data_IF_956603784742
#
_entry.id   IF_956603784742
#
_cell.length_a   1.000
_cell.length_b   1.000
_cell.length_c   1.000
_cell.angle_alpha   90.00
_cell.angle_beta   90.00
_cell.angle_gamma   90.00
#
_symmetry.space_group_name_H-M   'P 1'
#
loop_
_entity.id
_entity.type
_entity.pdbx_description
1 polymer ?
#
# COMPACT_ATOMS: atom_id res chain seq x y z
N UNK A 1 1.01 -25.45 -7.57
CA UNK A 1 1.17 -25.07 -9.05
C UNK A 1 1.08 -23.76 -9.05
N UNK A 2 2.11 -23.33 -9.36
CA UNK A 2 2.30 -21.91 -10.17
C UNK A 2 2.55 -21.61 -11.48
N UNK A 3 1.26 -21.51 -11.90
CA UNK A 3 1.19 -21.39 -13.35
C UNK A 3 1.07 -20.16 -13.45
N UNK A 4 2.18 -19.35 -13.84
CA UNK A 4 2.87 -18.33 -14.52
C UNK A 4 1.44 -17.31 -15.05
N UNK A 5 1.30 -16.09 -14.27
CA UNK A 5 1.05 -14.72 -14.61
C UNK A 5 2.18 -13.91 -16.07
N UNK A 6 1.62 -14.22 -17.17
CA UNK A 6 2.17 -14.02 -18.18
C UNK A 6 1.95 -12.03 -18.58
N UNK A 7 3.20 -11.82 -18.38
CA UNK A 7 3.74 -10.55 -18.86
C UNK A 7 2.67 -10.50 -20.24
N UNK A 8 2.40 -11.01 -21.25
CA UNK A 8 1.14 -10.66 -22.12
C UNK A 8 0.19 -11.32 -22.21
N UNK A 9 -0.21 -11.51 -20.56
CA UNK A 9 -2.23 -11.75 -20.29
C UNK A 9 -2.90 -11.04 -21.08
N UNK A 10 -4.23 -11.24 -21.67
CA UNK A 10 -5.02 -10.36 -22.23
C UNK A 10 -5.49 -9.48 -20.95
N UNK A 11 -5.77 -9.99 -19.54
CA UNK A 11 -6.06 -9.49 -18.06
C UNK A 11 -5.19 -9.27 -17.21
N UNK A 12 -5.25 -7.68 -16.91
CA UNK A 12 -4.57 -7.48 -15.73
C UNK A 12 -3.63 -8.64 -14.60
N UNK A 13 -2.41 -9.05 -14.28
CA UNK A 13 -2.33 -9.39 -13.15
C UNK A 13 -3.13 -9.19 -12.08
N UNK A 14 -3.66 -8.88 -11.41
CA UNK A 14 -4.47 -8.74 -10.10
C UNK A 14 -5.93 -9.18 -10.23
N UNK A 15 -6.80 -9.03 -11.89
CA UNK A 15 -7.89 -9.43 -12.34
C UNK A 15 -7.28 -10.60 -12.40
N UNK A 16 -6.47 -11.61 -13.01
CA UNK A 16 -6.31 -12.88 -12.79
C UNK A 16 -6.30 -13.72 -11.60
N UNK A 17 -5.81 -13.35 -10.59
CA UNK A 17 -5.67 -13.44 -9.76
C UNK A 17 -6.52 -13.57 -8.95
N UNK A 18 -7.41 -12.36 -8.64
CA UNK A 18 -9.04 -12.66 -8.05
C UNK A 18 -9.86 -13.83 -9.01
N UNK A 19 -9.80 -13.45 -9.94
CA UNK A 19 -10.24 -14.33 -11.21
C UNK A 19 -10.09 -16.34 -10.50
N UNK A 20 -8.86 -16.55 -10.37
CA UNK A 20 -8.57 -17.72 -10.40
C UNK A 20 -8.44 -18.09 -8.67
N UNK A 21 -9.05 -17.48 -8.00
CA UNK A 21 -9.23 -17.86 -6.32
C UNK A 21 -10.45 -18.13 -6.23
N UNK A 22 -10.41 -19.18 -5.97
CA UNK A 22 -12.13 -20.50 -5.55
C UNK A 22 -12.73 -19.71 -3.92
N UNK A 23 -14.16 -18.90 -4.00
CA UNK A 23 -14.42 -18.81 -3.36
C UNK A 23 -15.82 -17.81 -3.48
N UNK A 24 -16.71 -18.03 -2.65
CA UNK A 24 -17.97 -16.36 -2.63
C UNK A 24 -17.18 -15.28 -2.27
N UNK A 25 -17.23 -14.10 -2.67
CA UNK A 25 -17.13 -12.88 -2.41
C UNK A 25 -17.07 -11.81 -3.42
N UNK A 26 -17.58 -10.68 -2.73
CA UNK A 26 -17.97 -9.55 -3.57
C UNK A 26 -16.95 -8.55 -4.26
N UNK A 27 -16.95 -8.47 -5.82
CA UNK A 27 -16.06 -7.78 -6.38
C UNK A 27 -16.46 -6.44 -6.78
N UNK A 28 -15.96 -5.20 -6.41
CA UNK A 28 -16.84 -3.77 -6.71
C UNK A 28 -15.24 -3.19 -7.43
N UNK A 29 -15.96 -2.86 -8.58
CA UNK A 29 -14.87 -1.51 -9.70
C UNK A 29 -15.66 -0.59 -9.42
N UNK A 30 -14.90 0.48 -9.95
CA UNK A 30 -15.65 1.66 -10.25
C UNK A 30 -15.32 2.02 -11.64
N UNK A 31 -17.04 2.22 -12.07
CA UNK A 31 -17.07 2.21 -13.62
C UNK A 31 -16.79 3.47 -13.92
N UNK A 32 -15.89 4.52 -13.89
CA UNK A 32 -15.82 5.94 -14.31
C UNK A 32 -14.81 6.10 -14.87
N UNK A 33 -15.27 7.12 -15.97
CA UNK A 33 -13.60 7.30 -16.91
C UNK A 33 -12.63 8.03 -16.33
N UNK A 34 -12.34 8.21 -14.97
CA UNK A 34 -11.59 9.45 -14.53
C UNK A 34 -10.48 8.84 -14.26
N UNK A 35 -9.55 7.80 -14.86
CA UNK A 35 -8.60 7.24 -14.05
C UNK A 35 -7.43 7.31 -15.46
N UNK A 36 -7.45 8.36 -15.99
CA UNK A 36 -6.32 8.85 -17.29
C UNK A 36 -5.61 10.41 -16.96
N UNK A 37 -3.97 10.07 -16.30
CA UNK A 37 -3.07 11.34 -15.94
C UNK A 37 -2.98 11.21 -17.57
N UNK A 38 -2.67 12.89 -17.75
CA UNK A 38 -2.04 13.69 -18.79
C UNK A 38 -0.56 12.86 -18.94
N UNK A 39 -0.38 12.69 -20.71
CA UNK A 39 0.59 12.16 -20.72
C UNK A 39 2.13 13.47 -20.21
N UNK A 40 1.55 14.46 -19.90
CA UNK A 40 2.78 15.44 -19.85
C UNK A 40 2.79 15.22 -17.94
N UNK A 41 2.43 14.53 -17.39
CA UNK A 41 2.27 14.87 -15.73
C UNK A 41 3.10 13.15 -15.66
N UNK A 42 3.12 12.26 -16.94
CA UNK A 42 4.01 11.18 -17.08
C UNK A 42 5.67 11.22 -16.62
N UNK A 43 6.27 10.67 -15.68
CA UNK A 43 7.52 11.15 -15.34
C UNK A 43 8.35 9.63 -14.61
N UNK A 44 9.16 8.67 -15.85
CA UNK A 44 10.06 7.98 -15.39
C UNK A 44 11.03 8.46 -15.13
N UNK A 45 11.88 7.93 -14.33
CA UNK A 45 13.83 8.24 -13.29
C UNK A 45 13.89 7.73 -12.71
N UNK A 46 15.16 7.47 -12.91
CA UNK A 46 16.04 6.09 -12.26
C UNK A 46 17.82 7.16 -12.13
N UNK A 47 18.35 6.97 -11.27
CA UNK A 47 19.74 7.10 -10.36
C UNK A 47 19.29 8.40 -9.48
N UNK A 48 20.41 7.99 -8.36
CA UNK A 48 21.73 6.84 -8.18
C UNK A 48 21.73 7.38 -6.40
N UNK A 49 22.35 5.95 -5.91
CA UNK A 49 21.96 6.02 -4.46
C UNK A 49 23.25 7.13 -3.79
N UNK A 50 22.47 6.81 -2.21
CA UNK A 50 23.15 7.41 -1.06
C UNK A 50 22.48 6.72 -0.35
N UNK A 51 23.33 6.21 0.86
CA UNK A 51 22.84 5.17 2.21
C UNK A 51 21.60 4.98 2.69
N UNK A 52 20.93 3.55 2.66
CA UNK A 52 19.89 2.83 2.71
C UNK A 52 19.26 2.91 4.27
N UNK A 53 18.94 3.57 4.78
CA UNK A 53 17.55 3.14 5.66
C UNK A 53 16.72 2.21 5.96
N UNK A 54 16.84 1.16 6.68
CA UNK A 54 16.36 0.10 6.44
C UNK A 54 15.19 0.00 8.06
N UNK A 55 13.86 -0.11 7.70
CA UNK A 55 12.95 -0.02 8.77
C UNK A 55 13.31 -1.48 9.42
N UNK A 56 12.42 -2.16 10.32
CA UNK A 56 12.76 -3.77 10.93
C UNK A 56 11.71 -4.43 9.76
N UNK A 57 11.99 -5.37 9.35
CA UNK A 57 11.38 -6.54 8.63
C UNK A 57 10.32 -6.45 9.04
N UNK A 58 8.50 -6.62 8.82
CA UNK A 58 7.52 -7.17 9.08
C UNK A 58 7.13 -8.84 9.12
N UNK A 59 6.88 -9.55 10.58
CA UNK A 59 6.65 -10.34 10.33
C UNK A 59 4.70 -10.97 10.98
N UNK A 60 4.47 -12.45 10.41
CA UNK A 60 2.75 -12.28 10.57
C UNK A 60 2.84 -12.92 12.30
N UNK A 61 3.77 -13.10 12.87
CA UNK A 61 4.20 -13.94 14.17
C UNK A 61 3.96 -12.97 15.23
N UNK A 62 3.76 -11.48 14.74
CA UNK A 62 3.76 -10.31 15.62
C UNK A 62 5.07 -10.31 16.73
N UNK A 63 5.97 -10.87 16.32
CA UNK A 63 7.30 -10.25 17.05
C UNK A 63 7.72 -9.24 16.52
N UNK A 64 7.23 -8.03 15.87
CA UNK A 64 8.12 -7.37 15.41
C UNK A 64 6.45 -5.82 16.11
N UNK A 65 5.76 -6.36 16.15
CA UNK A 65 4.50 -5.80 16.76
C UNK A 65 4.53 -4.96 18.19
N UNK A 66 5.28 -4.37 19.06
CA UNK A 66 5.55 -4.19 20.37
C UNK A 66 4.03 -3.17 20.54
N UNK A 67 3.97 -2.06 20.32
CA UNK A 67 2.86 -1.05 20.47
C UNK A 67 1.64 -1.26 19.83
N UNK A 68 0.86 -0.68 19.98
CA UNK A 68 -0.85 -0.58 19.14
C UNK A 68 -0.38 -0.24 17.88
N UNK A 69 0.59 0.21 17.25
CA UNK A 69 0.85 0.72 16.40
C UNK A 69 1.91 0.77 16.24
N UNK A 70 2.99 -0.28 14.74
CA UNK A 70 4.18 0.13 14.24
C UNK A 70 4.12 0.61 13.01
N UNK A 71 5.40 1.48 12.92
CA UNK A 71 5.49 2.03 11.68
C UNK A 71 6.66 1.63 11.12
N UNK A 72 7.08 0.75 10.20
CA UNK A 72 8.37 0.83 9.38
C UNK A 72 8.46 1.53 7.69
N UNK A 73 9.32 1.87 7.52
CA UNK A 73 9.78 2.71 6.66
C UNK A 73 10.81 1.88 6.02
N UNK A 74 11.01 2.27 4.16
CA UNK A 74 11.91 1.11 3.37
C UNK A 74 12.46 2.69 2.41
N UNK A 75 13.18 3.19 2.24
CA UNK A 75 13.75 3.92 1.84
C UNK A 75 14.71 3.52 0.16
N UNK A 76 14.18 3.74 -0.74
CA UNK A 76 14.55 3.78 -2.18
C UNK A 76 16.07 4.46 -2.44
N UNK A 77 17.30 4.49 -1.96
CA UNK A 77 18.56 5.39 -2.01
C UNK A 77 18.58 5.96 -3.31
N UNK A 78 18.25 5.05 -4.18
CA UNK A 78 18.16 5.73 -6.26
C UNK A 78 17.62 7.50 -6.37
N UNK A 79 16.01 7.10 -5.53
CA UNK A 79 15.17 8.27 -5.86
C UNK A 79 14.42 8.58 -4.59
N UNK A 80 15.07 8.53 -3.54
CA UNK A 80 14.72 8.50 -2.44
C UNK A 80 13.21 8.19 -1.92
N UNK A 81 12.71 7.47 -3.11
CA UNK A 81 11.18 7.37 -2.40
C UNK A 81 11.16 6.23 -1.45
N UNK A 82 9.89 6.67 -0.41
CA UNK A 82 9.62 5.65 0.52
C UNK A 82 8.35 4.61 0.83
N UNK A 83 8.67 3.27 1.15
CA UNK A 83 7.65 2.76 1.55
C UNK A 83 7.36 3.17 2.72
N UNK A 84 5.97 3.06 3.19
CA UNK A 84 5.36 3.25 4.34
C UNK A 84 4.71 1.84 4.59
N UNK A 85 4.95 1.37 5.39
CA UNK A 85 3.83 0.26 6.30
C UNK A 85 3.68 0.38 7.52
N UNK A 86 2.45 0.65 7.50
CA UNK A 86 1.74 1.00 9.26
C UNK A 86 0.75 -0.47 9.69
N UNK A 87 1.26 -0.71 10.78
CA UNK A 87 0.59 -2.11 11.57
C UNK A 87 -0.39 -1.56 12.92
N UNK A 88 -1.70 -1.06 12.71
CA UNK A 88 -2.20 -1.03 13.72
C UNK A 88 -3.14 -2.22 15.03
N UNK A 89 -3.38 -2.58 15.77
CA UNK A 89 -3.75 -3.38 16.72
C UNK A 89 -5.36 -2.98 16.43
N UNK A 90 -6.32 -3.26 16.55
CA UNK A 90 -7.51 -3.18 16.78
C UNK A 90 -8.44 -4.22 16.81
N UNK A 91 -9.86 -4.18 17.28
CA UNK A 91 -10.62 -4.86 17.99
C UNK A 91 -12.06 -4.86 16.83
N UNK A 92 -12.52 -5.95 15.96
CA UNK A 92 -13.94 -5.77 15.62
C UNK A 92 -15.03 -6.27 16.73
N UNK A 93 -15.45 -5.18 17.09
CA UNK A 93 -17.16 -5.12 17.77
C UNK A 93 -18.15 -6.30 17.42
N UNK A 94 -18.47 -6.56 15.96
CA UNK A 94 -18.99 -7.32 15.53
C UNK A 94 -19.01 -8.68 16.13
N UNK A 95 -17.59 -8.90 15.56
CA UNK A 95 -17.06 -10.51 15.86
C UNK A 95 -16.25 -10.77 17.38
N UNK A 96 -15.95 -9.85 17.66
CA UNK A 96 -15.45 -9.56 18.96
C UNK A 96 -13.74 -10.24 18.95
N UNK A 97 -12.96 -9.74 17.85
CA UNK A 97 -11.83 -10.21 17.88
C UNK A 97 -10.47 -9.54 17.50
N UNK A 98 -9.45 -9.52 17.82
CA UNK A 98 -8.58 -8.47 17.86
C UNK A 98 -7.90 -8.63 16.17
N UNK A 99 -8.20 -7.43 15.32
CA UNK A 99 -7.30 -7.93 13.79
C UNK A 99 -6.08 -6.57 14.16
N UNK A 100 -5.06 -7.14 13.04
CA UNK A 100 -4.42 -5.60 12.29
C UNK A 100 -4.75 -5.18 11.33
N UNK A 101 -4.77 -4.00 11.39
CA UNK A 101 -5.12 -3.45 10.06
C UNK A 101 -3.82 -2.68 9.46
N UNK A 102 -3.36 -3.76 8.48
CA UNK A 102 -2.11 -3.38 8.14
C UNK A 102 -2.28 -2.63 6.20
N UNK A 103 -1.11 -0.91 6.60
CA UNK A 103 -1.61 -0.09 5.86
C UNK A 103 0.03 0.05 4.80
N UNK A 104 0.03 0.23 3.63
CA UNK A 104 1.01 -0.02 2.86
C UNK A 104 1.01 1.55 1.92
N UNK A 105 1.87 2.26 2.18
CA UNK A 105 1.89 3.52 1.30
C UNK A 105 2.86 3.97 0.70
N UNK A 106 2.80 4.35 -0.59
CA UNK A 106 4.08 4.91 -1.33
C UNK A 106 4.33 6.48 -1.21
N UNK A 107 5.58 6.58 -1.25
CA UNK A 107 5.81 8.44 -1.10
C UNK A 107 6.88 8.48 -1.79
N UNK A 108 6.51 8.88 -3.40
CA UNK A 108 7.52 9.87 -3.95
C UNK A 108 8.51 10.56 -2.93
N UNK A 109 9.76 10.55 -3.79
CA UNK A 109 9.96 11.74 -3.39
C UNK A 109 9.59 13.27 -3.99
N UNK A 110 9.34 14.11 -2.79
CA UNK A 110 8.94 15.73 -3.28
C UNK A 110 9.72 16.12 -4.02
N UNK A 111 9.64 17.36 -4.89
CA UNK A 111 10.57 18.39 -5.39
C UNK A 111 10.12 19.68 -5.26
N UNK A 112 11.21 20.13 -4.89
CA UNK A 112 10.90 21.53 -4.10
C UNK A 112 10.62 22.52 -4.76
N UNK A 113 9.91 22.56 -6.32
CA UNK A 113 9.35 23.42 -7.15
C UNK A 113 7.82 23.00 -7.33
N UNK A 114 7.78 21.94 -6.88
CA UNK A 114 5.98 20.68 -7.49
C UNK A 114 4.78 21.92 -7.16
N UNK A 115 4.29 22.50 -8.16
CA UNK A 115 2.60 23.24 -7.33
C UNK A 115 1.36 22.25 -7.48
N UNK A 116 1.99 21.33 -8.00
CA UNK A 116 0.62 20.48 -7.90
C UNK A 116 0.17 19.24 -6.42
N UNK A 117 -0.60 18.37 -6.84
CA UNK A 117 -1.13 17.60 -5.77
C UNK A 117 0.11 16.54 -6.10
N UNK A 118 0.12 15.96 -4.81
CA UNK A 118 1.31 14.46 -4.66
C UNK A 118 0.05 12.95 -4.88
N UNK A 119 0.45 12.37 -5.80
CA UNK A 119 -0.71 11.18 -5.80
C UNK A 119 -0.21 9.58 -5.12
N UNK A 120 -0.12 9.21 -4.05
CA UNK A 120 0.06 7.92 -3.35
C UNK A 120 -0.74 7.06 -4.06
N UNK A 121 0.03 5.82 -3.57
CA UNK A 121 -0.79 4.05 -3.68
C UNK A 121 -0.78 4.29 -2.28
N UNK A 122 -2.01 3.75 -2.05
CA UNK A 122 -2.27 3.44 -0.40
C UNK A 122 -3.02 1.62 -0.59
N UNK A 123 -2.59 0.96 -0.08
CA UNK A 123 -3.56 -0.24 0.21
C UNK A 123 -3.32 -0.65 1.64
N UNK A 124 -4.12 -1.67 1.74
CA UNK A 124 -4.55 -2.06 3.27
C UNK A 124 -5.27 -3.65 3.20
N UNK A 125 -5.26 -4.20 4.67
CA UNK A 125 -6.21 -4.82 4.84
C UNK A 125 -6.51 -5.69 5.82
N UNK A 126 -7.56 -6.08 6.61
CA UNK A 126 -7.59 -6.22 7.98
C UNK A 126 -7.03 -7.84 8.21
N UNK A 127 -5.65 -7.79 8.86
CA UNK A 127 -5.40 -9.38 8.94
C UNK A 127 -5.89 -9.77 10.96
N UNK A 128 -6.52 -11.12 10.62
CA UNK A 128 -7.08 -11.72 11.78
C UNK A 128 -6.30 -12.96 12.31
N UNK A 129 -5.15 -12.41 13.25
CA UNK A 129 -4.21 -13.21 13.49
C UNK A 129 -4.50 -14.29 13.95
N UNK A 130 -5.72 -15.15 15.00
CA UNK A 130 -6.17 -16.34 15.27
C UNK A 130 -6.59 -16.90 14.12
N UNK A 131 -7.20 -16.70 12.73
CA UNK A 131 -7.39 -17.25 11.98
C UNK A 131 -6.56 -17.30 10.79
N UNK A 132 -5.62 -16.15 10.91
CA UNK A 132 -4.53 -16.36 9.70
C UNK A 132 -5.37 -16.10 8.44
N UNK A 133 -6.14 -15.11 8.20
CA UNK A 133 -6.74 -14.62 7.14
C UNK A 133 -6.57 -12.96 7.22
N UNK A 134 -7.12 -12.81 5.83
CA UNK A 134 -7.46 -11.52 5.69
C UNK A 134 -8.68 -10.95 5.19
N UNK A 135 -10.06 -10.36 6.04
CA UNK A 135 -11.28 -10.14 5.72
C UNK A 135 -11.44 -9.34 4.38
N UNK A 136 -10.59 -8.32 4.74
CA UNK A 136 -10.98 -6.66 3.74
C UNK A 136 -9.13 -6.80 3.38
N UNK A 137 -9.11 -6.61 2.23
CA UNK A 137 -7.96 -5.82 1.19
C UNK A 137 -8.06 -5.00 0.10
N UNK A 138 -7.72 -3.68 0.37
CA UNK A 138 -8.14 -2.74 -0.42
C UNK A 138 -7.04 -1.97 -1.42
N UNK A 139 -7.23 -1.15 -2.37
CA UNK A 139 -6.23 -0.55 -2.95
C UNK A 139 -6.89 0.48 -3.61
N UNK A 140 -6.21 1.92 -3.09
CA UNK A 140 -6.95 3.43 -2.80
C UNK A 140 -5.67 4.34 -3.59
N UNK A 141 -5.78 5.04 -4.90
CA UNK A 141 -5.11 6.43 -5.07
C UNK A 141 -5.35 7.67 -3.69
N UNK A 142 -4.19 7.95 -2.79
CA UNK A 142 -4.39 8.96 -1.98
C UNK A 142 -3.83 10.45 -2.97
N UNK A 143 -4.67 11.49 -2.96
CA UNK A 143 -4.39 12.76 -3.11
C UNK A 143 -3.56 13.85 -2.02
N UNK A 144 -2.57 14.60 -1.59
CA UNK A 144 -2.16 15.16 -0.92
C UNK A 144 -1.72 16.83 -1.48
N UNK A 145 -2.26 17.90 -1.08
CA UNK A 145 -1.76 19.21 -1.11
C UNK A 145 -0.06 19.31 -1.04
N UNK A 146 0.55 19.99 -1.46
CA UNK A 146 2.11 19.96 -1.54
C UNK A 146 2.63 20.33 -0.70
N UNK A 147 2.06 21.21 0.62
CA UNK A 147 2.35 21.54 2.04
C UNK A 147 2.26 20.33 2.70
N UNK A 148 1.29 19.79 3.34
CA UNK A 148 0.98 18.50 3.63
C UNK A 148 2.38 17.64 3.03
N UNK A 149 2.20 17.42 1.75
CA UNK A 149 3.01 16.07 1.52
C UNK A 149 4.30 16.30 2.00
N UNK A 150 5.01 17.38 1.65
CA UNK A 150 5.96 17.84 2.07
C UNK A 150 6.12 17.72 3.55
N UNK A 151 5.74 18.15 4.59
CA UNK A 151 5.76 17.98 5.92
C UNK A 151 5.76 16.29 6.29
N UNK A 152 4.61 15.38 6.30
CA UNK A 152 4.40 14.42 6.21
C UNK A 152 5.67 13.41 5.98
N UNK A 153 6.28 13.60 4.62
CA UNK A 153 7.33 12.96 3.95
C UNK A 153 8.84 13.38 4.69
N UNK A 154 9.10 14.63 5.15
CA UNK A 154 10.10 15.04 6.17
C UNK A 154 10.20 14.57 7.16
N UNK A 155 9.51 13.73 7.80
CA UNK A 155 9.00 13.52 9.37
C UNK A 155 9.69 13.87 10.37
N UNK A 156 9.78 15.95 9.90
CA UNK A 156 10.49 16.53 11.01
C UNK A 156 9.92 16.95 12.26
N UNK A 157 10.79 17.94 13.12
CA UNK A 157 10.52 17.89 14.30
C UNK A 157 9.35 19.10 14.40
N UNK A 158 8.88 19.44 13.24
CA UNK A 158 7.44 20.31 13.52
C UNK A 158 5.90 19.97 12.99
N UNK A 159 6.21 18.85 13.20
CA UNK A 159 5.00 17.92 13.59
C UNK A 159 3.75 18.20 12.96
N UNK A 160 3.74 17.10 11.88
CA UNK A 160 3.15 16.13 11.01
C UNK A 160 3.62 14.77 10.50
N UNK A 161 2.81 13.42 11.35
CA UNK A 161 3.36 12.28 10.97
C UNK A 161 3.35 11.39 9.84
N UNK A 162 4.46 11.03 9.79
CA UNK A 162 4.63 10.65 8.22
C UNK A 162 3.26 9.77 7.96
N UNK A 163 2.61 8.45 8.38
CA UNK A 163 1.14 8.32 8.39
C UNK A 163 0.16 8.95 8.56
N UNK A 164 0.40 10.83 8.24
CA UNK A 164 -0.77 11.12 8.12
C UNK A 164 -1.54 11.44 6.73
N UNK A 165 -3.21 10.92 6.78
CA UNK A 165 -3.99 10.59 5.85
C UNK A 165 -4.34 11.95 4.86
N UNK A 166 -4.68 11.36 3.81
CA UNK A 166 -5.55 12.91 3.12
C UNK A 166 -6.47 13.38 3.80
N UNK A 167 -6.75 14.89 3.91
CA UNK A 167 -7.94 15.64 4.67
C UNK A 167 -9.26 15.73 4.18
N UNK A 168 -9.29 14.55 3.06
CA UNK A 168 -10.69 14.79 2.82
C UNK A 168 -11.16 13.43 2.00
N UNK A 169 -12.38 12.61 2.32
CA UNK A 169 -12.74 11.49 0.78
C UNK A 169 -12.41 11.44 -0.12
N UNK A 170 -12.68 12.84 -0.62
CA UNK A 170 -12.35 13.01 -2.09
C UNK A 170 -11.42 12.49 -2.58
N UNK A 171 -10.29 13.23 -1.73
CA UNK A 171 -9.33 12.61 -2.12
C UNK A 171 -8.30 11.31 -2.06
N UNK A 172 -9.40 10.31 -1.86
CA UNK A 172 -9.03 8.95 -1.10
C UNK A 172 -10.08 8.39 -2.77
N UNK A 173 -8.89 7.81 -3.64
CA UNK A 173 -9.85 7.35 -4.50
C UNK A 173 -9.38 5.60 -4.61
N UNK A 174 -10.82 5.02 -3.92
CA UNK A 174 -10.61 3.55 -3.97
C UNK A 174 -10.98 2.88 -5.80
N UNK A 175 -10.10 2.23 -5.91
CA UNK A 175 -9.97 1.40 -7.24
C UNK A 175 -9.94 0.50 -7.39
N UNK A 176 -10.04 -0.72 -6.21
CA UNK A 176 -10.17 -1.64 -6.28
C UNK A 176 -10.38 -2.20 -4.41
N UNK A 177 -11.59 -3.09 -3.75
CA UNK A 177 -11.86 -3.61 -2.73
C UNK A 177 -12.30 -4.75 -2.79
N UNK A 178 -12.12 -5.80 -2.09
CA UNK A 178 -12.33 -7.58 -1.44
C UNK A 178 -12.40 -6.99 -0.48
N UNK A 179 -13.49 -7.68 0.20
CA UNK A 179 -14.66 -7.77 1.33
C UNK A 179 -14.69 -8.97 1.60
N UNK A 180 -15.62 -9.02 3.28
CA UNK A 180 -16.30 -10.37 3.53
C UNK A 180 -16.04 -11.63 3.14
N UNK A 181 -14.75 -12.15 2.53
CA UNK A 181 -13.82 -13.35 2.16
C UNK A 181 -13.02 -14.07 3.23
N UNK A 182 -12.81 -14.85 2.81
CA UNK A 182 -11.21 -14.76 3.81
C UNK A 182 -9.79 -15.47 2.95
N UNK A 183 -9.33 -14.53 2.78
CA UNK A 183 -7.81 -14.40 2.03
C UNK A 183 -7.11 -14.69 2.25
N UNK A 184 -6.41 -15.58 1.83
CA UNK A 184 -4.42 -15.90 2.50
C UNK A 184 -3.63 -14.75 3.15
N UNK A 185 -2.54 -14.82 3.69
CA UNK A 185 -1.40 -14.10 3.50
C UNK A 185 -0.78 -14.19 1.95
N UNK A 186 -0.60 -15.46 1.86
CA UNK A 186 0.02 -15.15 0.21
C UNK A 186 -1.28 -14.73 -0.85
N UNK A 187 -2.86 -14.52 -0.53
CA UNK A 187 -3.18 -13.77 -1.84
C UNK A 187 -2.95 -12.25 -1.45
N UNK A 188 -3.27 -11.74 -0.16
CA UNK A 188 -2.56 -10.21 0.98
C UNK A 188 -1.54 -9.92 -0.06
N UNK A 189 -0.33 -10.59 0.25
CA UNK A 189 1.19 -10.88 -0.23
C UNK A 189 1.27 -10.29 -2.02
N UNK A 190 0.38 -11.51 -2.77
CA UNK A 190 0.69 -10.69 -3.91
C UNK A 190 -0.08 -9.70 -4.51
N UNK A 191 -1.25 -9.71 -3.94
CA UNK A 191 -2.32 -8.46 -4.20
C UNK A 191 -1.38 -7.18 -4.03
N UNK A 192 -0.95 -7.00 -2.48
CA UNK A 192 0.04 -5.91 -2.69
C UNK A 192 1.04 -5.68 -3.47
N UNK A 193 1.94 -6.62 -4.00
CA UNK A 193 2.82 -6.85 -4.80
C UNK A 193 2.31 -6.28 -5.86
N UNK A 194 1.67 -6.59 -6.77
CA UNK A 194 0.99 -6.36 -7.90
C UNK A 194 0.80 -4.92 -8.30
N UNK A 195 0.21 -4.44 -7.08
CA UNK A 195 -0.46 -2.88 -7.17
C UNK A 195 0.66 -2.22 -6.98
N UNK A 196 1.72 -2.60 -6.45
CA UNK A 196 2.84 -1.51 -6.69
C UNK A 196 3.94 -1.62 -7.68
N UNK A 197 4.03 -0.29 -8.19
CA UNK A 197 5.16 0.06 -9.03
C UNK A 197 6.67 -0.92 -8.75
N UNK A 198 6.93 -1.31 -9.87
CA UNK A 198 8.38 -2.36 -9.92
C UNK A 198 9.63 -1.80 -9.31
N UNK A 199 9.59 -0.32 -8.76
CA UNK A 199 10.00 0.24 -7.63
C UNK A 199 9.95 0.22 -6.24
N UNK A 200 8.94 0.30 -6.08
CA UNK A 200 7.93 -0.23 -4.58
C UNK A 200 8.35 -1.56 -4.57
N UNK A 201 8.05 -2.58 -5.26
CA UNK A 201 8.07 -4.23 -4.88
C UNK A 201 8.99 -4.25 -4.28
N UNK A 202 10.27 -3.95 -4.88
CA UNK A 202 11.61 -4.38 -4.29
C UNK A 202 11.67 -3.74 -2.56
N UNK A 203 11.37 -2.40 -2.27
CA UNK A 203 11.47 -2.27 -1.37
C UNK A 203 9.81 -3.15 -0.48
N UNK A 204 8.75 -3.86 -0.75
CA UNK A 204 7.96 -4.38 -0.03
C UNK A 204 8.60 -5.51 0.45
N UNK A 205 9.49 -6.71 -0.65
CA UNK A 205 10.03 -7.68 -0.57
C UNK A 205 10.83 -7.30 0.60
N UNK A 206 11.51 -6.25 0.57
CA UNK A 206 12.91 -5.79 1.56
C UNK A 206 12.09 -5.88 3.19
N UNK A 207 10.73 -5.31 3.08
CA UNK A 207 9.93 -5.12 4.29
C UNK A 207 9.53 -6.70 5.17
N UNK A 208 9.27 -7.41 3.88
CA UNK A 208 8.57 -9.08 4.34
C UNK A 208 9.65 -9.82 3.99
N UNK A 209 10.98 -9.85 3.89
CA UNK A 209 11.81 -11.07 4.14
C UNK A 209 13.21 -10.42 5.04
#
# INVERSE_FOLDING_TARGET
NKSLLSAMDIMPAFARIITDAEGDFDILYRLDERLSMPESEYRDYTGVQFEKFYGPQFKFDGSTLKDSKTIIVHINPKNMAKLLMVIKKDFDQIIREPFWHIEIETLPYPKDDYEGTYTTTFLHGMYYPEKNIFTHIDFTKNQYGNDIYQSKYQDSQDGLPIDTYTESRSQHYKIWCIENGAFSIKMWYMLMLVSLDKSYQVLFEEIMN
#
